data_IF_095358339292
#
_entry.id   IF_095358339292
#
_cell.length_a   1.000
_cell.length_b   1.000
_cell.length_c   1.000
_cell.angle_alpha   90.00
_cell.angle_beta   90.00
_cell.angle_gamma   90.00
#
_symmetry.space_group_name_H-M   'P 1'
#
loop_
_entity.id
_entity.type
_entity.pdbx_description
1 polymer ?
#
# COMPACT_ATOMS: atom_id res chain seq x y z
N UNK A 1 23.19 14.38 -2.06
CA UNK A 1 22.61 13.54 -3.11
C UNK A 1 22.01 12.29 -2.32
N UNK A 2 20.55 12.62 -2.63
CA UNK A 2 19.48 11.40 -2.35
C UNK A 2 19.88 10.18 -2.63
N UNK A 3 20.09 9.18 -2.07
CA UNK A 3 20.26 7.96 -2.61
C UNK A 3 19.01 7.40 -3.21
N UNK A 4 18.61 6.12 -4.12
CA UNK A 4 17.56 5.18 -4.15
C UNK A 4 17.94 3.77 -3.35
N UNK A 5 16.65 3.60 -3.08
CA UNK A 5 16.47 2.05 -2.28
C UNK A 5 15.59 1.25 -3.20
N UNK A 6 16.18 -0.01 -3.70
CA UNK A 6 15.46 -0.59 -4.04
C UNK A 6 15.04 -1.74 -3.61
N UNK A 7 13.79 -2.08 -3.65
CA UNK A 7 12.67 -3.34 -3.17
C UNK A 7 12.38 -4.37 -4.60
N UNK A 8 13.03 -5.07 -4.55
CA UNK A 8 13.29 -5.79 -6.20
C UNK A 8 13.64 -5.30 -6.94
N UNK A 9 12.63 -4.75 -8.03
CA UNK A 9 12.57 -4.27 -9.32
C UNK A 9 11.65 -2.77 -8.84
N UNK A 10 11.62 -2.32 -7.91
CA UNK A 10 11.02 -0.90 -7.64
C UNK A 10 11.93 -0.24 -6.94
N UNK A 11 12.25 1.41 -7.71
CA UNK A 11 12.84 1.83 -7.05
C UNK A 11 12.13 2.91 -6.19
N UNK A 12 12.80 3.48 -4.92
CA UNK A 12 12.22 4.60 -4.04
C UNK A 12 13.35 5.25 -4.05
N UNK A 13 12.44 6.83 -4.20
CA UNK A 13 13.29 7.28 -4.22
C UNK A 13 12.77 9.06 -3.76
N UNK A 14 13.59 9.53 -3.09
CA UNK A 14 13.99 9.38 -2.07
C UNK A 14 13.62 8.38 -1.16
N UNK A 15 14.60 7.84 -0.36
CA UNK A 15 14.53 6.78 0.45
C UNK A 15 13.91 6.81 1.74
N UNK A 16 13.12 7.75 1.72
CA UNK A 16 11.96 7.86 2.54
C UNK A 16 10.81 7.14 2.44
N UNK A 17 10.15 6.79 3.91
CA UNK A 17 9.02 6.04 3.75
C UNK A 17 8.04 6.53 4.68
N UNK A 18 6.51 6.36 4.38
CA UNK A 18 5.32 6.80 5.46
C UNK A 18 5.36 5.35 5.72
N UNK A 19 5.03 5.56 6.97
CA UNK A 19 4.53 4.26 7.74
C UNK A 19 3.00 4.35 7.83
N UNK A 20 2.10 2.83 7.64
CA UNK A 20 1.06 3.03 7.83
C UNK A 20 0.92 2.87 9.39
N UNK A 21 -0.98 4.27 9.62
CA UNK A 21 -0.99 4.62 10.45
C UNK A 21 -2.89 4.41 10.51
N UNK A 22 -2.82 3.62 11.45
CA UNK A 22 -4.48 3.16 11.54
C UNK A 22 -5.56 4.73 11.73
N UNK A 23 -5.86 4.49 10.98
CA UNK A 23 -7.23 5.67 10.96
C UNK A 23 -6.33 7.52 10.30
N UNK A 24 -5.46 7.41 10.11
CA UNK A 24 -4.27 8.31 9.49
C UNK A 24 -4.20 8.06 8.24
N UNK A 25 -3.59 7.28 7.94
CA UNK A 25 -3.02 7.21 6.30
C UNK A 25 -3.89 6.52 5.54
N UNK A 26 -5.02 7.46 5.31
CA UNK A 26 -5.94 7.41 4.14
C UNK A 26 -5.69 7.60 3.30
N UNK A 27 -6.10 7.67 1.66
CA UNK A 27 -5.76 8.17 0.57
C UNK A 27 -5.45 9.39 0.87
N UNK A 28 -6.63 10.67 1.22
CA UNK A 28 -5.90 11.70 0.75
C UNK A 28 -4.95 12.39 1.79
N UNK A 29 -4.59 11.52 3.13
CA UNK A 29 -3.40 11.71 3.85
C UNK A 29 -1.94 11.34 2.61
N UNK A 30 -2.08 10.17 2.63
CA UNK A 30 -0.95 9.63 1.78
C UNK A 30 -0.85 10.30 0.51
N UNK A 31 -1.73 10.72 -0.36
CA UNK A 31 -1.58 11.84 -1.43
C UNK A 31 -0.71 12.75 -1.18
N UNK A 32 -1.35 13.73 0.07
CA UNK A 32 -0.39 14.73 0.40
C UNK A 32 0.66 14.44 1.01
N UNK A 33 1.22 13.28 1.33
CA UNK A 33 2.37 13.11 1.80
C UNK A 33 3.36 13.15 0.77
N UNK A 34 2.59 12.61 -0.53
CA UNK A 34 3.34 11.74 -1.32
C UNK A 34 3.40 13.27 -2.14
N UNK A 35 2.98 14.65 -2.64
CA UNK A 35 2.75 15.44 -2.76
C UNK A 35 4.31 16.37 -2.43
N UNK A 36 4.45 16.25 -1.08
CA UNK A 36 6.04 16.70 -0.29
C UNK A 36 7.02 15.80 -0.55
N UNK A 37 7.09 14.62 -1.40
CA UNK A 37 7.98 13.93 -2.22
C UNK A 37 8.67 12.74 -1.49
N UNK A 38 7.96 12.00 -0.25
CA UNK A 38 8.17 11.07 -0.46
C UNK A 38 8.04 10.01 -1.15
N UNK A 39 8.89 9.17 -1.23
CA UNK A 39 9.25 7.58 -1.88
C UNK A 39 8.45 7.18 -2.01
N UNK A 40 7.59 6.64 -0.96
CA UNK A 40 6.71 5.66 -0.81
C UNK A 40 5.74 5.88 0.34
N UNK A 41 4.35 5.67 0.11
CA UNK A 41 3.61 5.53 1.56
C UNK A 41 3.07 4.45 1.27
N UNK A 42 2.63 3.97 2.26
CA UNK A 42 1.71 2.03 2.94
C UNK A 42 0.55 3.18 3.04
N UNK A 43 -0.47 2.14 2.51
CA UNK A 43 -2.00 1.87 2.76
C UNK A 43 -2.23 1.56 4.61
N UNK A 44 -3.05 1.92 5.31
CA UNK A 44 -3.95 1.69 6.50
C UNK A 44 -3.70 0.01 6.16
N UNK A 45 -3.65 -0.61 7.10
CA UNK A 45 -4.00 -2.15 7.33
C UNK A 45 -5.04 -2.36 6.30
N UNK A 46 -5.20 -3.40 5.44
CA UNK A 46 -6.71 -4.09 4.89
C UNK A 46 -6.63 -5.85 4.69
N UNK A 47 -7.44 -5.89 5.83
CA UNK A 47 -7.42 -7.34 6.13
C UNK A 47 -8.46 -8.05 4.76
N UNK A 48 -7.16 -9.26 4.65
CA UNK A 48 -7.36 -10.33 3.50
C UNK A 48 -9.41 -10.42 3.44
N UNK A 49 -9.55 -11.26 4.42
CA UNK A 49 -11.03 -11.49 4.32
C UNK A 49 -12.02 -10.56 4.42
N UNK A 50 -11.70 -9.15 5.06
CA UNK A 50 -12.74 -8.29 4.72
C UNK A 50 -12.98 -7.92 3.01
N UNK A 51 -11.83 -7.39 2.63
CA UNK A 51 -11.49 -7.39 0.75
C UNK A 51 -12.11 -8.12 -0.21
N UNK A 52 -11.77 -9.44 0.36
CA UNK A 52 -12.27 -10.53 -0.35
C UNK A 52 -14.00 -10.74 -0.10
N UNK A 53 -14.68 -10.09 0.65
CA UNK A 53 -15.79 -10.39 1.32
C UNK A 53 -16.47 -8.95 0.83
N UNK A 54 -16.48 -8.16 0.04
CA UNK A 54 -16.54 -6.80 -0.40
C UNK A 54 -16.76 -5.51 0.16
N UNK A 55 -15.59 -5.65 1.14
CA UNK A 55 -16.06 -4.53 2.14
C UNK A 55 -15.71 -3.38 1.45
N UNK A 56 -16.31 -2.38 1.31
CA UNK A 56 -15.97 -1.21 0.69
C UNK A 56 -15.53 -0.55 1.23
N UNK A 57 -15.11 -0.09 2.84
CA UNK A 57 -14.29 0.60 3.49
C UNK A 57 -12.83 -0.44 3.15
N UNK A 58 -12.74 -1.74 3.10
CA UNK A 58 -11.85 -2.22 3.17
C UNK A 58 -10.59 -1.95 1.52
N UNK A 59 -12.03 -1.80 0.47
CA UNK A 59 -11.34 -1.49 -0.64
C UNK A 59 -11.08 -0.18 -0.96
N UNK A 60 -11.51 0.91 -0.53
CA UNK A 60 -10.82 1.96 -0.18
C UNK A 60 -10.13 1.75 0.30
N UNK A 61 -9.21 1.62 1.59
CA UNK A 61 -7.93 1.44 2.23
C UNK A 61 -6.98 1.25 1.01
N UNK A 62 -7.05 0.28 0.39
CA UNK A 62 -6.36 0.05 -0.71
C UNK A 62 -6.33 0.82 -2.14
N UNK A 63 -6.88 1.52 -2.29
CA UNK A 63 -6.82 2.76 -3.14
C UNK A 63 -4.94 2.91 -3.28
N UNK A 64 -4.80 3.60 -4.60
CA UNK A 64 -3.22 3.50 -5.11
C UNK A 64 -3.07 5.31 -5.07
N UNK A 65 -4.44 6.44 -5.20
CA UNK A 65 -4.21 7.24 -5.55
C UNK A 65 -3.10 7.93 -7.15
N UNK A 66 -2.91 8.81 -6.96
CA UNK A 66 -2.43 9.43 -8.57
C UNK A 66 -0.62 8.86 -8.09
N UNK A 67 -0.36 8.61 -7.34
CA UNK A 67 1.12 8.05 -6.69
C UNK A 67 0.84 6.08 -7.04
N UNK A 68 1.00 5.57 -7.76
CA UNK A 68 0.82 4.61 -8.26
C UNK A 68 2.05 3.50 -7.63
N UNK A 69 3.09 4.26 -8.52
CA UNK A 69 4.55 3.39 -8.18
C UNK A 69 5.07 3.93 -6.90
N UNK A 70 4.52 5.07 -6.21
CA UNK A 70 5.08 5.40 -4.54
C UNK A 70 3.97 4.76 -3.42
N UNK A 71 3.31 4.01 -3.91
CA UNK A 71 2.14 3.53 -3.06
C UNK A 71 2.35 1.85 -2.67
N UNK A 72 2.27 1.41 -1.43
CA UNK A 72 2.26 0.03 -1.32
C UNK A 72 0.88 -0.13 -0.46
N UNK A 73 0.42 -1.41 -0.78
CA UNK A 73 -1.02 -1.86 0.09
C UNK A 73 -0.62 -2.43 1.18
N UNK A 74 -0.62 -2.17 2.64
CA UNK A 74 -0.50 -3.04 3.64
C UNK A 74 -1.52 -4.10 3.99
N UNK A 75 -1.52 -5.14 3.71
CA UNK A 75 -2.40 -6.20 4.29
C UNK A 75 -1.92 -6.97 5.52
N UNK A 76 -3.03 -7.90 6.17
CA UNK A 76 -3.44 -7.97 7.21
C UNK A 76 -4.52 -9.79 7.08
N UNK A 77 -3.19 -10.09 7.78
CA UNK A 77 -4.05 -11.68 8.19
C UNK A 77 -3.47 -12.71 8.73
N UNK A 78 -4.29 -13.64 8.84
CA UNK A 78 -3.75 -15.34 9.30
C UNK A 78 -3.83 -16.40 8.51
N UNK A 79 -4.67 -16.47 7.61
CA UNK A 79 -5.10 -17.50 6.78
C UNK A 79 -4.04 -17.46 5.08
N UNK A 80 -3.63 -18.33 4.95
CA UNK A 80 -2.74 -18.37 3.41
C UNK A 80 -3.55 -17.93 2.46
N UNK A 81 -4.79 -18.70 2.30
CA UNK A 81 -5.53 -18.40 1.19
C UNK A 81 -6.28 -17.36 0.57
N UNK A 82 -6.70 -16.68 2.16
CA UNK A 82 -7.59 -15.12 1.68
C UNK A 82 -5.74 -14.10 1.70
N UNK A 83 -4.56 -14.45 2.60
CA UNK A 83 -3.45 -13.54 1.95
C UNK A 83 -3.18 -13.79 0.30
N UNK A 84 -3.39 -14.86 -0.27
CA UNK A 84 -2.47 -15.03 -1.24
C UNK A 84 -3.77 -14.53 -2.44
N UNK A 85 -5.37 -14.84 -2.10
CA UNK A 85 -6.15 -14.13 -3.10
C UNK A 85 -6.38 -12.53 -3.05
N UNK A 86 -5.95 -11.98 -1.79
CA UNK A 86 -5.97 -10.48 -1.39
C UNK A 86 -4.74 -10.17 -2.40
N UNK A 87 -3.70 -10.81 -2.33
CA UNK A 87 -2.11 -10.17 -3.19
C UNK A 87 -2.70 -10.09 -4.09
N UNK A 88 -2.95 -11.06 -4.87
CA UNK A 88 -3.31 -10.95 -5.91
C UNK A 88 -4.76 -9.72 -6.98
N UNK A 89 -5.14 -9.51 -5.92
CA UNK A 89 -6.26 -8.64 -6.35
C UNK A 89 -5.61 -7.08 -6.46
N UNK A 90 -5.18 -6.98 -5.35
CA UNK A 90 -4.12 -6.05 -4.71
C UNK A 90 -3.15 -5.20 -5.91
N UNK A 91 -2.48 -6.78 -6.60
CA UNK A 91 -1.46 -6.96 -7.56
C UNK A 91 -2.42 -6.29 -8.70
N UNK A 92 -3.24 -7.07 -8.94
CA UNK A 92 -3.93 -6.91 -10.25
C UNK A 92 -4.84 -5.48 -10.38
N UNK A 93 -5.05 -4.41 -9.67
CA UNK A 93 -5.10 -3.42 -9.55
C UNK A 93 -4.32 -2.42 -9.25
N UNK A 94 -2.83 -3.21 -9.72
CA UNK A 94 -1.28 -1.97 -9.77
C UNK A 94 -0.62 -1.85 -8.94
N UNK A 95 -0.87 -2.63 -7.91
CA UNK A 95 0.08 -2.15 -6.68
C UNK A 95 1.38 -3.10 -6.84
N UNK A 96 2.23 -2.41 -6.72
CA UNK A 96 3.91 -2.88 -6.89
C UNK A 96 4.40 -3.69 -5.67
N UNK A 97 4.09 -3.18 -4.68
CA UNK A 97 4.75 -3.24 -3.43
C UNK A 97 3.47 -3.83 -2.85
N UNK A 98 3.88 -4.68 -2.14
CA UNK A 98 2.74 -5.00 -0.76
C UNK A 98 3.57 -5.55 0.44
N UNK A 99 2.92 -4.70 1.61
CA UNK A 99 3.49 -5.04 2.40
C UNK A 99 3.02 -5.91 3.32
N UNK A 100 3.65 -6.82 4.35
CA UNK A 100 2.74 -7.64 5.03
C UNK A 100 3.11 -7.54 6.39
N UNK A 101 1.73 -7.47 7.28
CA UNK A 101 2.11 -7.33 8.37
C UNK A 101 1.42 -8.45 9.36
#
# INVERSE_FOLDING_TARGET
>A
MMSTLMVGKQAISPPVLLSPLAGITDLPYRNLVSSFGAGLVVSEMVASHEIMQKGKDARARAELGFNVDGTSVQIAGRDAFWMSECAKLIEGNGAKIIDIN
#
